data_IF_411947911264
#
_entry.id   IF_411947911264
#
_cell.length_a   1.000
_cell.length_b   1.000
_cell.length_c   1.000
_cell.angle_alpha   90.00
_cell.angle_beta   90.00
_cell.angle_gamma   90.00
#
_symmetry.space_group_name_H-M   'P 1'
#
loop_
_entity.id
_entity.type
_entity.pdbx_description
1 polymer ?
#
# COMPACT_ATOMS: atom_id res chain seq x y z
N UNK A 1 15.32 21.56 -5.95
CA UNK A 1 13.95 21.28 -6.68
C UNK A 1 13.85 19.57 -6.04
N UNK A 2 14.90 18.81 -5.68
CA UNK A 2 15.04 16.98 -5.79
C UNK A 2 14.58 17.01 -4.07
N UNK A 3 14.46 17.86 -3.34
CA UNK A 3 13.82 18.32 -1.63
C UNK A 3 12.33 17.94 -1.53
N UNK A 4 11.77 19.19 -2.23
CA UNK A 4 10.48 19.37 -3.01
C UNK A 4 9.90 18.39 -3.24
N UNK A 5 10.07 17.36 -4.42
CA UNK A 5 9.48 16.77 -4.75
C UNK A 5 9.66 15.18 -3.80
N UNK A 6 10.62 15.15 -3.06
CA UNK A 6 10.28 14.03 -2.02
C UNK A 6 9.84 14.56 -1.15
N UNK A 7 9.64 15.81 -0.84
CA UNK A 7 8.28 15.74 -0.03
C UNK A 7 6.58 15.33 -0.27
N UNK A 8 6.57 16.26 -1.51
CA UNK A 8 5.35 15.74 -2.05
C UNK A 8 4.73 14.14 -2.15
N UNK A 9 6.24 13.58 -2.53
CA UNK A 9 6.04 12.38 -2.49
C UNK A 9 5.82 11.37 -1.57
N UNK A 10 6.40 11.95 -0.02
CA UNK A 10 6.36 11.27 1.41
C UNK A 10 4.73 11.71 1.41
N UNK A 11 4.24 13.00 1.37
CA UNK A 11 3.45 13.32 1.80
C UNK A 11 1.75 12.41 1.23
N UNK A 12 1.89 12.33 0.00
CA UNK A 12 1.43 11.80 -0.77
C UNK A 12 1.17 9.82 -0.54
N UNK A 13 2.46 9.40 -0.07
CA UNK A 13 2.51 7.53 0.42
C UNK A 13 1.74 7.41 1.82
N UNK A 14 1.87 8.84 2.72
CA UNK A 14 1.39 8.65 4.02
C UNK A 14 0.17 8.93 3.74
N UNK A 15 -0.37 9.94 2.77
CA UNK A 15 -1.98 10.22 2.89
C UNK A 15 -2.79 8.55 2.04
N UNK A 16 -2.12 7.88 1.44
CA UNK A 16 -2.71 7.09 1.14
C UNK A 16 -2.23 5.33 1.99
N UNK A 17 -1.00 6.14 2.83
CA UNK A 17 -1.66 5.06 4.31
C UNK A 17 -2.65 5.18 5.20
N UNK A 18 -3.16 5.93 5.16
CA UNK A 18 -4.82 5.94 5.89
C UNK A 18 -5.67 5.96 5.44
N UNK A 19 -5.59 5.85 3.82
CA UNK A 19 -7.07 5.44 3.34
C UNK A 19 -6.95 3.31 3.54
N UNK A 20 -6.29 2.82 3.98
CA UNK A 20 -6.09 1.49 3.62
C UNK A 20 -6.12 1.00 5.10
N UNK A 21 -6.15 1.02 6.35
CA UNK A 21 -6.75 0.95 7.82
C UNK A 21 -8.45 1.11 7.21
N UNK A 22 -8.91 1.63 6.87
CA UNK A 22 -10.16 1.79 6.78
C UNK A 22 -10.97 1.07 5.55
N UNK A 23 -10.42 0.75 4.76
CA UNK A 23 -10.30 -0.29 3.60
C UNK A 23 -10.45 -1.91 4.19
N UNK A 24 -9.20 -2.04 5.02
CA UNK A 24 -8.85 -3.34 6.08
C UNK A 24 -10.23 -3.36 6.68
N UNK A 25 -10.79 -2.41 7.57
CA UNK A 25 -11.69 -2.88 8.56
C UNK A 25 -13.14 -3.05 7.76
N UNK A 26 -13.50 -2.32 6.84
CA UNK A 26 -14.27 -2.30 5.96
C UNK A 26 -14.62 -3.78 5.21
N UNK A 27 -13.70 -4.12 4.83
CA UNK A 27 -13.71 -5.93 4.24
C UNK A 27 -13.82 -6.60 5.41
N UNK A 28 -13.11 -6.55 6.43
CA UNK A 28 -13.40 -7.41 7.64
C UNK A 28 -14.51 -7.51 8.65
N UNK A 29 -15.37 -6.56 8.32
CA UNK A 29 -16.73 -6.23 8.91
C UNK A 29 -17.47 -6.61 7.66
N UNK A 30 -17.22 -6.57 6.61
CA UNK A 30 -18.56 -6.69 5.27
C UNK A 30 -18.87 -7.88 5.20
N UNK A 31 -17.45 -8.96 5.06
CA UNK A 31 -17.47 -10.58 5.35
C UNK A 31 -18.16 -10.95 3.94
N UNK A 32 -18.04 -10.01 2.89
CA UNK A 32 -18.49 -10.44 1.63
C UNK A 32 -17.66 -9.51 0.83
N UNK A 33 -17.13 -9.57 -0.71
CA UNK A 33 -16.84 -8.84 -1.61
C UNK A 33 -17.60 -8.05 -2.48
N UNK A 34 -18.47 -7.95 -1.76
CA UNK A 34 -19.46 -6.82 -2.70
C UNK A 34 -18.91 -5.91 -2.65
N UNK A 35 -18.98 -4.70 -3.77
CA UNK A 35 -18.34 -3.60 -3.65
C UNK A 35 -16.66 -3.34 -3.36
N UNK A 36 -16.08 -4.11 -3.71
CA UNK A 36 -14.43 -4.39 -3.41
C UNK A 36 -13.87 -4.87 -4.50
N UNK A 37 -13.06 -4.17 -5.14
CA UNK A 37 -12.31 -4.37 -6.79
C UNK A 37 -11.09 -5.04 -6.39
N UNK A 38 -11.03 -6.57 -6.62
CA UNK A 38 -9.90 -7.22 -6.92
C UNK A 38 -8.56 -6.81 -8.05
N UNK A 39 -9.20 -5.97 -9.12
CA UNK A 39 -7.88 -5.41 -9.97
C UNK A 39 -6.98 -4.16 -9.36
N UNK A 40 -8.23 -2.94 -9.01
CA UNK A 40 -7.85 -2.43 -8.14
C UNK A 40 -6.48 -2.60 -7.12
N UNK A 41 -6.78 -3.68 -6.01
CA UNK A 41 -5.89 -4.16 -5.04
C UNK A 41 -4.69 -4.48 -5.50
N UNK A 42 -4.58 -5.35 -6.83
CA UNK A 42 -3.38 -6.15 -7.66
C UNK A 42 -3.00 -4.53 -8.64
N UNK A 43 -3.51 -3.85 -8.75
CA UNK A 43 -2.46 -2.51 -9.53
C UNK A 43 -1.87 -2.14 -8.79
N UNK A 44 -2.46 -1.53 -7.54
CA UNK A 44 -1.62 -0.68 -6.18
C UNK A 44 -0.85 -1.46 -5.70
N UNK A 45 -0.69 -3.01 -5.42
CA UNK A 45 0.22 -3.82 -4.74
C UNK A 45 1.29 -3.50 -6.18
N UNK A 46 1.23 -3.86 -6.98
CA UNK A 46 2.13 -3.59 -8.19
C UNK A 46 2.73 -2.18 -8.32
N UNK A 47 2.11 -1.18 -7.87
CA UNK A 47 2.37 0.13 -8.08
C UNK A 47 3.48 0.38 -6.84
N UNK A 48 3.42 -0.37 -5.64
CA UNK A 48 3.90 0.33 -4.48
C UNK A 48 5.02 -1.07 -4.57
N UNK A 49 4.57 -2.23 -5.08
CA UNK A 49 6.17 -2.73 -5.59
C UNK A 49 7.37 -2.34 -6.48
N UNK A 50 6.63 -1.60 -7.59
CA UNK A 50 7.53 -0.71 -8.42
C UNK A 50 8.08 0.45 -7.69
N UNK A 51 6.93 1.24 -6.76
CA UNK A 51 7.54 2.14 -5.80
C UNK A 51 8.97 1.50 -4.78
N UNK A 52 9.10 0.41 -4.57
CA UNK A 52 9.94 -0.43 -3.59
C UNK A 52 11.08 -0.26 -4.21
N UNK A 53 11.35 -1.08 -5.46
CA UNK A 53 12.27 -1.38 -6.54
C UNK A 53 12.97 -0.14 -6.67
N UNK A 54 12.26 0.90 -7.25
CA UNK A 54 12.85 2.25 -7.69
C UNK A 54 13.71 2.82 -6.68
N UNK A 55 13.30 2.51 -5.58
CA UNK A 55 14.31 3.27 -4.08
C UNK A 55 15.25 2.32 -4.16
N UNK A 56 15.23 1.22 -3.74
CA UNK A 56 16.37 0.17 -4.24
C UNK A 56 17.48 0.35 -4.96
N UNK A 57 16.72 0.58 -6.16
CA UNK A 57 18.05 0.98 -7.37
C UNK A 57 18.84 1.97 -7.48
N UNK A 58 17.58 3.13 -7.47
CA UNK A 58 18.20 4.66 -7.82
C UNK A 58 18.41 5.33 -6.26
N UNK A 59 17.83 4.80 -5.34
CA UNK A 59 18.29 5.57 -4.15
C UNK A 59 19.34 5.85 -3.93
N UNK A 60 20.32 6.84 -3.45
CA UNK A 60 21.45 7.35 -3.05
C UNK A 60 21.34 7.26 -1.56
N UNK A 61 21.48 6.22 -1.07
CA UNK A 61 21.55 5.86 0.59
C UNK A 61 22.54 5.90 1.31
N UNK A 62 23.14 7.51 1.53
CA UNK A 62 24.21 7.88 2.15
C UNK A 62 23.87 8.16 3.58
N UNK A 63 24.38 7.27 4.27
CA UNK A 63 23.95 7.41 5.75
C UNK A 63 24.03 8.50 6.57
N UNK A 64 25.21 9.49 5.66
CA UNK A 64 24.74 10.70 7.01
C UNK A 64 24.28 11.99 5.96
N UNK A 65 22.80 12.04 6.32
CA UNK A 65 22.07 13.43 5.86
C UNK A 65 21.19 13.60 4.59
N UNK A 66 21.04 12.25 4.03
CA UNK A 66 19.07 11.77 3.56
C UNK A 66 18.32 11.35 4.47
N UNK A 67 18.15 12.02 5.31
CA UNK A 67 16.85 11.18 6.78
C UNK A 67 15.44 11.55 5.66
N UNK A 68 15.66 12.07 4.64
CA UNK A 68 14.15 11.84 3.92
C UNK A 68 13.88 10.70 3.24
N UNK A 69 14.83 10.23 2.68
CA UNK A 69 14.84 8.72 1.56
C UNK A 69 14.08 7.71 2.59
N UNK A 70 14.99 7.58 3.30
CA UNK A 70 14.56 6.43 4.13
C UNK A 70 13.09 6.23 4.72
N UNK A 71 12.69 7.23 5.58
CA UNK A 71 11.20 7.28 5.72
C UNK A 71 9.68 7.08 5.10
N UNK A 72 10.46 7.82 3.29
CA UNK A 72 9.23 7.47 2.21
C UNK A 72 9.08 5.85 2.00
N UNK A 73 10.37 5.10 2.23
CA UNK A 73 10.31 3.65 1.76
C UNK A 73 9.66 3.06 2.83
N UNK A 74 10.26 3.10 3.90
CA UNK A 74 8.96 2.66 4.85
C UNK A 74 7.57 2.87 5.17
N UNK A 75 7.08 3.45 4.39
CA UNK A 75 5.52 4.24 4.41
C UNK A 75 4.91 3.34 3.06
N UNK A 76 5.85 2.85 1.78
CA UNK A 76 5.49 2.05 0.53
C UNK A 76 5.67 0.70 1.20
N UNK A 77 6.65 0.30 2.12
CA UNK A 77 6.53 -1.23 2.85
C UNK A 77 5.58 -1.26 3.23
N UNK A 78 5.08 -0.60 4.15
CA UNK A 78 3.44 -0.57 5.13
C UNK A 78 2.30 -1.03 4.31
N UNK A 79 2.85 0.12 3.13
CA UNK A 79 1.14 0.42 2.74
C UNK A 79 1.54 -0.86 2.01
N UNK A 80 2.08 -1.38 0.81
CA UNK A 80 2.17 -2.30 0.34
C UNK A 80 1.63 -3.91 1.47
N UNK A 81 2.44 -4.13 2.78
CA UNK A 81 1.70 -5.11 3.70
C UNK A 81 0.04 -4.91 3.85
N UNK A 82 -0.41 -3.77 4.17
CA UNK A 82 -1.79 -3.42 4.22
C UNK A 82 -2.36 -3.46 3.44
N UNK A 83 -2.36 -3.12 1.91
CA UNK A 83 -2.97 -3.69 0.60
C UNK A 83 -2.75 -5.29 0.76
N UNK A 84 -1.40 -5.82 0.94
CA UNK A 84 -1.66 -7.54 0.78
C UNK A 84 -2.51 -7.94 1.95
N UNK A 85 -2.73 -7.04 2.95
CA UNK A 85 -3.61 -8.12 4.19
C UNK A 85 -5.10 -7.85 3.76
N UNK A 86 -5.18 -6.68 3.04
CA UNK A 86 -6.42 -6.63 2.34
C UNK A 86 -7.38 -7.04 1.06
N UNK A 87 -6.08 -7.82 0.42
CA UNK A 87 -6.01 -9.08 -0.50
C UNK A 87 -5.94 -10.22 0.08
N UNK A 88 -5.78 -10.53 1.23
CA UNK A 88 -6.19 -11.45 1.55
C UNK A 88 -7.37 -11.86 2.84
N UNK A 89 -7.87 -10.56 2.73
CA UNK A 89 -9.04 -10.37 3.11
C UNK A 89 -10.26 -10.88 2.29
N UNK A 90 -9.86 -9.94 1.36
CA UNK A 90 -10.59 -10.57 -0.18
C UNK A 90 -10.68 -11.95 -0.54
N UNK A 91 -9.83 -12.93 -0.73
CA UNK A 91 -10.07 -13.74 -0.80
C UNK A 91 -11.11 -14.80 0.27
N UNK A 92 -10.44 -14.51 1.70
CA UNK A 92 -11.36 -14.93 2.69
C UNK A 92 -12.76 -14.70 2.19
N UNK A 93 -13.56 -13.78 1.98
CA UNK A 93 -14.54 -12.50 1.92
C UNK A 93 -15.20 -13.83 0.74
N UNK A 94 -14.53 -13.99 -0.43
CA UNK A 94 -14.76 -14.71 -1.52
C UNK A 94 -15.01 -15.71 -1.27
N UNK A 95 -14.51 -17.32 -0.33
CA UNK A 95 -14.88 -18.33 -0.15
C UNK A 95 -16.36 -18.56 0.63
N UNK A 96 -16.08 -16.74 1.70
CA UNK A 96 -17.48 -16.86 2.32
C UNK A 96 -18.87 -16.20 1.19
N UNK A 97 -18.82 -15.98 0.24
CA UNK A 97 -19.66 -15.35 -0.95
C UNK A 97 -19.77 -16.67 -0.99
N UNK A 98 -19.03 -17.92 -1.48
CA UNK A 98 -19.15 -19.26 -2.56
C UNK A 98 -19.85 -20.26 -1.42
N UNK A 99 -19.64 -20.15 -0.11
CA UNK A 99 -20.44 -21.24 0.98
C UNK A 99 -21.46 -20.68 1.21
N UNK A 100 -22.15 -19.20 0.89
CA UNK A 100 -23.97 -18.77 1.30
C UNK A 100 -24.18 -18.49 -0.18
N UNK A 101 -23.86 -18.84 -1.24
CA UNK A 101 -24.83 -19.98 -2.36
C UNK A 101 -25.08 -21.16 -2.06
#
# INVERSE_FOLDING_TARGET
MENLGQLFEALMVISFGFAWPTSIIKSYKARTTQGKSLPFLIIILFGYACGIVSKFLFGKYDFIGHFTQYYVLIFYIINFIMVGFDLFLYYRNYKLDQSAK
#
